data_IF_321782002091
#
_entry.id   IF_321782002091
#
_cell.length_a   1.000
_cell.length_b   1.000
_cell.length_c   1.000
_cell.angle_alpha   90.00
_cell.angle_beta   90.00
_cell.angle_gamma   90.00
#
_symmetry.space_group_name_H-M   'P 1'
#
loop_
_entity.id
_entity.type
_entity.pdbx_description
1 polymer ?
#
# COMPACT_ATOMS: atom_id res chain seq x y z
N UNK A 1 20.07 -13.17 11.15
CA UNK A 1 19.03 -12.74 10.25
C UNK A 1 17.39 -13.47 10.18
N UNK A 2 16.18 -12.00 10.77
CA UNK A 2 15.43 -12.53 10.64
C UNK A 2 14.23 -12.79 9.55
N UNK A 3 14.41 -14.21 9.65
CA UNK A 3 13.21 -14.27 8.21
C UNK A 3 11.95 -14.41 8.38
N UNK A 4 11.32 -13.54 7.24
CA UNK A 4 10.24 -13.24 7.04
C UNK A 4 8.95 -14.49 7.51
N UNK A 5 8.11 -14.74 8.64
CA UNK A 5 6.91 -15.49 9.43
C UNK A 5 5.78 -14.88 8.51
N UNK A 6 4.61 -15.80 7.88
CA UNK A 6 3.57 -15.36 7.38
C UNK A 6 2.71 -14.85 8.54
N UNK A 7 2.24 -13.92 8.09
CA UNK A 7 1.38 -12.76 8.65
C UNK A 7 0.17 -14.12 9.20
N UNK A 8 -0.69 -13.83 9.97
CA UNK A 8 -2.18 -14.53 10.56
C UNK A 8 -3.07 -14.42 9.09
N UNK A 9 -3.07 -12.81 8.76
CA UNK A 9 -3.72 -12.51 7.38
C UNK A 9 -3.20 -13.68 6.25
N UNK A 10 -2.22 -13.78 6.56
CA UNK A 10 -1.43 -14.40 4.71
C UNK A 10 -1.46 -15.76 4.90
N UNK A 11 -1.92 -16.73 6.25
CA UNK A 11 -2.28 -17.96 6.27
C UNK A 11 -3.27 -18.00 6.43
N UNK A 12 -4.54 -17.18 6.63
CA UNK A 12 -6.05 -17.43 6.62
C UNK A 12 -5.97 -17.61 5.15
N UNK A 13 -5.80 -16.65 4.30
CA UNK A 13 -5.91 -16.44 2.72
C UNK A 13 -5.59 -17.67 2.17
N UNK A 14 -3.82 -18.08 2.29
CA UNK A 14 -3.85 -19.58 1.80
C UNK A 14 -4.74 -20.72 2.24
N UNK A 15 -4.88 -20.90 3.24
CA UNK A 15 -5.86 -21.91 3.65
C UNK A 15 -7.10 -21.77 3.14
N UNK A 16 -7.86 -20.46 3.19
CA UNK A 16 -9.18 -20.35 2.46
C UNK A 16 -8.85 -20.74 0.89
N UNK A 17 -7.81 -20.04 0.10
CA UNK A 17 -7.64 -20.97 -1.37
C UNK A 17 -6.72 -21.83 -1.36
N UNK A 18 -6.78 -22.56 -0.54
CA UNK A 18 -5.70 -24.14 -0.89
C UNK A 18 -4.63 -24.23 -1.06
N UNK A 19 -3.77 -23.01 -0.96
CA UNK A 19 -2.34 -23.16 -1.73
C UNK A 19 -2.14 -22.73 -0.31
N UNK A 20 -1.76 -22.99 0.91
CA UNK A 20 -0.75 -23.49 1.91
C UNK A 20 0.60 -24.00 0.99
N UNK A 21 0.33 -25.46 0.44
CA UNK A 21 1.66 -26.29 -0.11
C UNK A 21 2.20 -25.51 -0.43
N UNK A 22 1.39 -25.18 -1.21
CA UNK A 22 2.62 -23.98 -3.07
C UNK A 22 3.53 -23.30 -2.79
N UNK A 23 2.88 -22.26 -1.42
CA UNK A 23 3.62 -21.27 -0.99
C UNK A 23 4.37 -21.39 -0.08
N UNK A 24 4.50 -22.94 0.39
CA UNK A 24 5.31 -23.20 1.73
C UNK A 24 6.60 -23.01 1.34
N UNK A 25 7.67 -22.70 2.26
CA UNK A 25 9.05 -22.10 1.79
C UNK A 25 9.45 -21.26 1.05
N UNK A 26 8.32 -20.43 0.64
CA UNK A 26 8.36 -18.97 -0.46
C UNK A 26 8.72 -17.64 0.42
N UNK A 27 8.28 -17.71 1.72
CA UNK A 27 8.79 -17.10 2.56
C UNK A 27 10.26 -15.75 2.19
N UNK A 28 11.64 -16.52 2.12
CA UNK A 28 12.54 -15.98 1.73
C UNK A 28 12.23 -14.84 0.73
N UNK A 29 11.99 -14.75 -0.32
CA UNK A 29 11.36 -13.81 -1.06
C UNK A 29 11.03 -12.44 -0.84
N UNK A 30 10.29 -12.41 0.58
CA UNK A 30 10.06 -10.98 1.26
C UNK A 30 11.54 -10.63 1.98
N UNK A 31 12.41 -9.46 1.61
CA UNK A 31 13.21 -8.80 2.46
C UNK A 31 12.95 -7.92 3.74
N UNK A 32 13.36 -8.12 4.71
CA UNK A 32 13.10 -6.84 5.61
C UNK A 32 13.61 -4.97 5.54
N UNK A 33 13.77 -4.86 4.25
CA UNK A 33 14.28 -3.49 3.53
C UNK A 33 14.64 -3.84 2.43
N UNK A 34 14.44 -2.37 1.82
CA UNK A 34 14.62 -1.96 0.30
C UNK A 34 15.86 -2.50 -0.14
N UNK A 35 16.09 -3.02 -1.26
CA UNK A 35 17.26 -2.82 -1.70
C UNK A 35 17.90 -1.98 -2.68
N UNK A 36 19.12 -1.63 -2.98
CA UNK A 36 18.99 -0.44 -3.83
C UNK A 36 18.60 -0.29 -5.14
N UNK A 37 18.16 -1.53 -5.72
CA UNK A 37 17.31 -1.85 -7.00
C UNK A 37 15.79 -1.20 -6.59
N UNK A 38 15.50 -1.54 -5.25
CA UNK A 38 14.19 -1.17 -4.89
C UNK A 38 13.81 0.32 -4.69
N UNK A 39 14.82 0.73 -3.81
CA UNK A 39 15.03 2.20 -3.76
C UNK A 39 15.18 3.37 -5.08
N UNK A 40 15.69 3.10 -5.90
CA UNK A 40 15.88 3.96 -7.42
C UNK A 40 14.77 3.22 -8.21
N UNK A 41 14.06 2.31 -7.82
CA UNK A 41 12.17 2.09 -8.57
C UNK A 41 11.95 3.04 -8.03
N UNK A 42 11.88 2.97 -6.64
CA UNK A 42 10.31 3.39 -5.98
C UNK A 42 10.55 5.14 -6.03
N UNK A 43 12.25 6.06 -5.97
CA UNK A 43 12.07 6.93 -6.76
C UNK A 43 11.66 7.16 -8.12
N UNK A 44 11.91 6.82 -8.64
CA UNK A 44 11.53 6.85 -10.40
C UNK A 44 10.00 6.93 -10.45
N UNK A 45 9.16 6.59 -9.00
CA UNK A 45 7.87 6.73 -10.04
C UNK A 45 6.98 7.96 -9.92
N UNK A 46 6.07 8.00 -11.06
CA UNK A 46 5.22 9.26 -11.07
C UNK A 46 3.67 9.21 -10.22
N UNK A 47 3.26 7.77 -10.10
CA UNK A 47 2.18 7.40 -9.80
C UNK A 47 2.51 5.63 -8.61
N UNK A 48 2.36 5.91 -6.98
CA UNK A 48 2.21 4.93 -6.05
C UNK A 48 0.94 4.32 -5.48
N UNK A 49 0.08 3.20 -6.20
CA UNK A 49 -0.76 2.84 -5.61
C UNK A 49 -0.46 2.29 -4.38
N UNK A 50 -1.14 2.64 -3.34
CA UNK A 50 -0.96 2.19 -2.00
C UNK A 50 -2.20 1.49 -1.72
N UNK A 51 -2.19 0.67 -0.36
CA UNK A 51 -3.15 0.29 0.55
C UNK A 51 -3.17 0.68 1.72
N UNK A 52 -3.68 1.87 2.84
CA UNK A 52 -4.16 1.85 4.04
C UNK A 52 -5.52 1.16 4.89
N UNK A 53 -5.22 1.71 5.80
CA UNK A 53 -6.83 0.94 6.64
C UNK A 53 -7.04 2.12 7.19
N UNK A 54 -8.17 2.02 7.54
CA UNK A 54 -9.18 3.48 8.35
C UNK A 54 -8.89 2.93 9.92
N UNK A 55 -9.82 4.08 10.62
CA UNK A 55 -10.47 3.42 11.91
C UNK A 55 -10.85 2.29 12.50
N UNK A 56 -11.53 1.96 11.16
CA UNK A 56 -12.60 0.47 11.67
C UNK A 56 -11.57 -0.52 11.28
N UNK A 57 -10.22 -0.13 10.71
CA UNK A 57 -8.97 -1.27 9.88
C UNK A 57 -9.70 -2.12 8.81
N UNK A 58 -10.62 -1.33 7.67
CA UNK A 58 -11.22 -1.86 6.58
C UNK A 58 -10.09 -1.42 5.94
N UNK A 59 -9.33 -1.99 4.88
CA UNK A 59 -8.32 -1.41 3.13
C UNK A 59 -9.28 -0.48 2.49
N UNK A 60 -8.23 0.32 2.08
CA UNK A 60 -8.65 1.27 1.33
C UNK A 60 -7.03 1.36 0.47
N UNK A 61 -7.66 1.51 -1.25
CA UNK A 61 -6.60 1.53 -2.52
C UNK A 61 -6.95 2.92 -2.48
N UNK A 62 -5.70 3.53 -2.43
CA UNK A 62 -5.47 4.69 -3.01
C UNK A 62 -4.03 5.08 -4.09
N UNK A 63 -3.78 5.95 -4.53
CA UNK A 63 -2.88 6.45 -5.78
C UNK A 63 -2.42 7.52 -5.11
N UNK A 64 -0.59 7.51 -4.80
CA UNK A 64 -0.33 8.55 -4.21
C UNK A 64 0.86 8.75 -5.26
N UNK A 65 0.73 9.76 -5.55
CA UNK A 65 1.35 11.06 -7.03
C UNK A 65 2.01 12.83 -6.22
N UNK A 66 2.77 13.04 -6.96
CA UNK A 66 3.68 14.19 -6.56
C UNK A 66 2.25 15.54 -7.31
N UNK A 67 2.32 16.60 -6.94
CA UNK A 67 1.61 17.57 -6.96
C UNK A 67 0.84 18.31 -8.56
N UNK A 68 2.04 18.17 -9.30
CA UNK A 68 2.76 18.27 -10.61
C UNK A 68 2.81 16.85 -11.49
N UNK A 69 2.46 15.64 -10.83
CA UNK A 69 2.42 14.25 -12.02
C UNK A 69 4.28 14.36 -12.53
N UNK A 70 5.20 15.06 -11.16
CA UNK A 70 6.41 15.08 -12.41
C UNK A 70 7.23 13.38 -11.23
N UNK A 71 8.02 12.76 -11.48
CA UNK A 71 8.72 12.19 -10.39
C UNK A 71 9.94 12.93 -9.49
N UNK A 72 9.98 11.75 -8.70
CA UNK A 72 11.17 12.20 -7.62
C UNK A 72 9.94 12.72 -6.10
N UNK A 73 8.64 12.86 -6.27
CA UNK A 73 7.65 12.90 -5.44
C UNK A 73 8.43 11.64 -4.32
N UNK A 74 8.87 10.64 -4.80
CA UNK A 74 9.50 9.80 -3.87
C UNK A 74 10.82 9.84 -3.15
N UNK A 75 11.52 9.77 -2.20
CA UNK A 75 12.60 9.65 -1.70
C UNK A 75 12.71 8.43 -0.36
N UNK A 76 13.96 8.29 -0.89
CA UNK A 76 14.11 6.92 0.07
C UNK A 76 15.82 7.40 0.61
N UNK A 77 15.61 7.88 1.95
CA UNK A 77 16.73 8.43 2.69
C UNK A 77 17.56 6.84 3.45
N UNK A 78 16.99 5.58 3.42
CA UNK A 78 17.38 4.70 3.96
C UNK A 78 16.36 3.14 3.20
N UNK A 79 17.94 2.31 3.39
CA UNK A 79 16.88 1.08 2.82
C UNK A 79 15.48 0.47 3.90
N UNK A 80 15.27 1.03 4.92
CA UNK A 80 14.07 0.98 5.40
C UNK A 80 13.14 2.01 5.29
N UNK A 81 13.17 3.06 4.78
CA UNK A 81 12.41 4.45 4.83
C UNK A 81 11.92 4.80 3.53
N UNK A 82 11.12 5.20 3.04
CA UNK A 82 10.14 6.28 1.87
C UNK A 82 9.24 7.40 2.24
N UNK A 83 9.84 8.39 1.59
CA UNK A 83 9.07 9.70 1.73
C UNK A 83 8.57 10.19 0.83
N UNK A 84 7.36 9.82 0.18
CA UNK A 84 6.67 10.46 -0.18
C UNK A 84 5.87 11.35 0.14
N UNK A 85 6.74 12.92 -0.63
CA UNK A 85 6.17 14.42 -0.22
C UNK A 85 5.61 15.41 -1.30
N UNK A 86 5.17 16.37 -1.36
CA UNK A 86 4.62 17.68 -1.98
C UNK A 86 3.66 16.69 -2.85
N UNK A 87 2.75 16.12 -1.92
CA UNK A 87 1.41 15.55 -2.56
C UNK A 87 0.13 15.99 -1.96
N UNK A 88 -1.02 15.78 -2.77
CA UNK A 88 -2.44 16.04 -1.96
C UNK A 88 -2.98 15.00 -2.10
N UNK A 89 -3.22 14.70 -0.92
CA UNK A 89 -4.36 13.62 -0.32
C UNK A 89 -5.50 13.76 -0.40
N UNK A 90 -6.85 13.24 -1.24
CA UNK A 90 -7.87 13.49 -1.17
C UNK A 90 -8.51 13.61 0.50
N UNK A 91 -9.35 14.25 0.53
CA UNK A 91 -10.22 14.27 2.35
C UNK A 91 -10.76 13.40 2.62
N UNK A 92 -11.27 12.08 2.17
CA UNK A 92 -11.32 11.50 2.34
C UNK A 92 -10.50 10.13 3.12
N UNK A 93 -9.83 10.52 2.48
CA UNK A 93 -7.97 9.13 2.63
C UNK A 93 -7.71 8.96 3.74
N UNK A 94 -7.72 8.02 4.58
CA UNK A 94 -7.53 7.26 5.53
C UNK A 94 -6.55 8.55 6.66
N UNK A 95 -5.25 8.45 5.77
CA UNK A 95 -4.54 8.88 6.42
C UNK A 95 -4.31 10.01 6.63
N UNK A 96 -5.36 11.11 5.48
CA UNK A 96 -5.63 12.44 5.70
C UNK A 96 -6.47 12.74 6.73
N UNK A 97 -7.36 11.85 7.16
CA UNK A 97 -8.33 12.04 8.14
C UNK A 97 -7.83 12.08 9.45
N UNK A 98 -6.99 10.75 9.53
CA UNK A 98 -6.33 10.47 10.47
C UNK A 98 -4.83 11.99 10.80
N UNK A 99 -4.65 12.72 9.90
CA UNK A 99 -3.45 13.53 10.14
C UNK A 99 -4.60 14.87 10.90
N UNK A 100 -5.48 15.09 9.98
CA UNK A 100 -6.72 16.29 10.31
C UNK A 100 -6.80 16.08 11.76
N UNK A 101 -7.36 14.58 12.32
CA UNK A 101 -7.68 14.80 13.54
C UNK A 101 -6.82 14.52 14.48
N UNK A 102 -5.34 14.76 14.41
CA UNK A 102 -3.93 14.62 14.90
C UNK A 102 -3.99 13.47 15.55
N UNK A 103 -4.01 12.22 14.67
CA UNK A 103 -3.65 11.19 15.06
C UNK A 103 -1.87 10.64 15.32
N UNK A 104 -1.37 10.69 16.58
CA UNK A 104 -0.07 10.47 16.79
C UNK A 104 0.16 8.98 15.76
N UNK A 105 1.20 8.70 14.73
CA UNK A 105 1.03 7.87 13.88
C UNK A 105 2.78 7.36 14.91
N UNK A 106 2.57 6.90 15.79
CA UNK A 106 4.29 6.37 15.94
C UNK A 106 4.43 5.37 16.29
N UNK A 107 5.68 5.27 16.83
CA UNK A 107 6.56 3.46 16.76
C UNK A 107 5.81 3.48 18.25
N UNK A 108 5.00 2.36 18.11
CA UNK A 108 4.20 2.17 19.37
C UNK A 108 4.53 0.55 18.98
N UNK A 109 4.94 0.40 20.46
CA UNK A 109 5.75 -1.32 20.93
C UNK A 109 5.13 -2.91 19.65
N UNK A 110 4.06 -2.42 18.94
CA UNK A 110 3.35 -3.60 18.29
C UNK A 110 4.23 -4.32 17.13
N UNK A 111 5.75 -3.54 17.09
CA UNK A 111 6.78 -4.28 16.64
C UNK A 111 8.01 -4.89 17.37
N UNK A 112 7.86 -4.78 18.83
CA UNK A 112 8.70 -5.43 20.26
C UNK A 112 7.98 -5.87 21.45
N UNK A 113 6.10 -5.64 21.28
CA UNK A 113 5.70 -6.43 22.43
C UNK A 113 5.52 -5.54 23.65
N UNK A 114 5.68 -4.23 24.31
CA UNK A 114 5.64 -3.20 24.84
C UNK A 114 4.78 -2.57 25.66
N UNK A 115 3.58 -2.18 24.59
CA UNK A 115 2.69 -1.22 24.43
C UNK A 115 1.53 -1.93 24.05
N UNK A 116 0.33 -1.20 24.96
CA UNK A 116 -0.99 -1.89 24.58
C UNK A 116 -1.88 -0.50 24.54
N UNK A 117 -1.08 0.90 25.10
CA UNK A 117 -2.06 1.73 25.42
C UNK A 117 -2.36 2.62 23.70
N UNK A 118 -1.78 2.79 22.86
CA UNK A 118 -2.53 3.07 21.63
C UNK A 118 -3.65 2.78 20.70
N UNK A 119 -5.08 2.44 21.20
CA UNK A 119 -6.08 1.70 20.69
C UNK A 119 -6.19 2.26 18.99
N UNK A 120 -5.42 1.90 17.98
CA UNK A 120 -6.36 1.05 17.02
C UNK A 120 -5.29 1.29 15.64
N UNK A 121 -4.85 -0.31 15.75
CA UNK A 121 -3.69 -1.07 15.23
C UNK A 121 -4.27 -0.64 13.31
N UNK A 122 -4.81 0.04 12.68
CA UNK A 122 -5.35 0.22 11.69
C UNK A 122 -4.82 1.32 10.83
N UNK A 123 -4.76 2.42 11.52
CA UNK A 123 -4.45 3.61 10.77
C UNK A 123 -3.44 3.65 10.06
N UNK A 124 -1.99 2.63 11.18
CA UNK A 124 -0.89 2.67 10.49
C UNK A 124 -0.41 2.13 9.16
N UNK A 125 -0.74 0.84 9.01
CA UNK A 125 -0.38 -0.07 7.99
C UNK A 125 -0.43 0.65 6.91
N UNK A 126 0.44 0.42 6.07
CA UNK A 126 0.43 0.97 4.30
C UNK A 126 1.34 -0.24 3.55
N UNK A 127 0.44 -0.69 2.73
CA UNK A 127 1.38 -1.59 2.04
C UNK A 127 1.26 -0.78 0.22
N UNK A 128 2.38 -0.51 -0.30
CA UNK A 128 2.87 0.26 -1.95
C UNK A 128 2.93 -0.98 -2.47
N UNK A 129 2.17 -0.87 -3.99
CA UNK A 129 2.50 -1.73 -5.54
C UNK A 129 3.37 -0.96 -6.16
N UNK A 130 4.76 -0.25 -6.58
CA UNK A 130 4.99 0.48 -6.97
C UNK A 130 4.97 -0.32 -8.89
N UNK A 131 3.99 0.29 -9.48
CA UNK A 131 4.43 0.05 -11.23
C UNK A 131 5.19 0.94 -12.01
N UNK A 132 6.08 0.52 -12.70
CA UNK A 132 6.57 0.99 -13.73
C UNK A 132 6.14 0.51 -15.25
N UNK A 133 5.00 2.12 -15.35
CA UNK A 133 4.29 1.90 -17.01
C UNK A 133 5.15 1.59 -18.38
N UNK A 134 6.53 1.72 -18.36
CA UNK A 134 7.48 1.77 -19.51
C UNK A 134 7.20 -0.23 -19.55
N UNK A 135 7.87 -0.78 -18.49
CA UNK A 135 8.68 -2.21 -18.29
C UNK A 135 7.73 -2.87 -17.95
N UNK A 136 6.45 -2.45 -17.11
CA UNK A 136 5.53 -3.20 -16.31
C UNK A 136 6.20 -3.94 -15.04
N UNK A 137 7.63 -3.59 -14.71
CA UNK A 137 8.25 -4.15 -13.35
C UNK A 137 7.14 -3.79 -12.25
N UNK A 138 7.21 -4.24 -11.66
CA UNK A 138 6.06 -4.18 -9.98
C UNK A 138 7.64 -4.58 -8.40
N UNK A 139 7.76 -3.23 -7.87
CA UNK A 139 7.83 -3.88 -6.73
C UNK A 139 6.73 -3.41 -5.68
N UNK A 140 7.15 -4.47 -4.56
CA UNK A 140 6.24 -4.17 -3.47
C UNK A 140 6.73 -3.92 -2.09
N UNK A 141 6.19 -3.47 -1.34
CA UNK A 141 6.57 -2.61 0.08
C UNK A 141 5.23 -3.71 0.95
N UNK A 142 5.90 -3.48 2.13
CA UNK A 142 4.61 -3.10 3.45
C UNK A 142 5.57 -2.61 4.56
N UNK A 143 4.68 -2.14 5.25
CA UNK A 143 5.35 -1.51 6.32
C UNK A 143 4.24 -0.05 7.38
N UNK A 144 4.73 0.40 7.59
CA UNK A 144 3.84 1.66 8.47
C UNK A 144 4.01 2.99 8.37
N UNK A 145 3.32 3.83 8.32
CA UNK A 145 3.13 5.50 8.41
C UNK A 145 4.38 6.13 9.48
N UNK A 146 4.61 6.70 9.26
CA UNK A 146 5.26 7.12 10.59
C UNK A 146 4.88 8.75 11.41
N UNK A 147 5.32 9.33 12.29
CA UNK A 147 4.97 10.36 12.68
C UNK A 147 5.17 11.61 12.12
N UNK A 148 7.01 11.72 11.21
CA UNK A 148 7.25 12.46 10.73
C UNK A 148 6.27 13.03 9.50
N UNK A 149 5.13 12.95 9.77
CA UNK A 149 4.62 13.12 8.36
C UNK A 149 4.12 14.72 8.56
N UNK A 150 3.96 15.45 8.01
CA UNK A 150 4.37 17.30 8.09
C UNK A 150 3.93 17.66 6.89
N UNK A 151 3.40 19.09 6.84
CA UNK A 151 3.02 19.37 5.44
C UNK A 151 1.47 20.43 6.09
N UNK A 152 1.19 21.00 4.73
CA UNK A 152 -0.52 21.35 4.60
C UNK A 152 -1.38 20.53 4.02
N UNK A 153 -2.42 20.96 4.08
CA UNK A 153 -3.39 20.36 3.28
C UNK A 153 -3.03 20.08 1.77
N UNK A 154 -2.16 21.04 1.22
CA UNK A 154 -2.57 21.21 -0.09
C UNK A 154 -0.65 20.75 -0.42
N UNK A 155 -0.26 20.08 0.71
CA UNK A 155 1.11 19.97 0.64
C UNK A 155 1.51 18.97 1.71
N UNK A 156 1.24 17.78 1.65
CA UNK A 156 1.69 16.57 2.71
C UNK A 156 2.73 16.13 1.87
N UNK A 157 3.88 15.64 2.75
CA UNK A 157 4.48 14.59 3.32
C UNK A 157 4.04 13.48 4.57
N UNK A 158 4.30 12.30 3.61
CA UNK A 158 4.51 10.93 4.74
C UNK A 158 5.29 10.55 4.56
N UNK A 159 5.94 9.56 5.50
CA UNK A 159 6.96 8.59 5.69
C UNK A 159 6.82 7.59 5.71
N UNK A 160 7.18 6.26 5.61
CA UNK A 160 6.81 5.23 5.44
C UNK A 160 7.98 4.83 5.95
N UNK A 161 8.12 3.87 6.74
CA UNK A 161 9.14 2.86 7.51
C UNK A 161 8.74 1.46 6.74
N UNK A 162 9.80 1.10 6.00
CA UNK A 162 9.57 -0.38 5.32
C UNK A 162 9.97 -1.47 6.01
N UNK A 163 9.49 -2.38 6.62
CA UNK A 163 9.35 -3.80 6.98
C UNK A 163 9.39 -4.78 6.00
N UNK A 164 8.77 -4.77 5.05
CA UNK A 164 8.64 -5.78 3.99
C UNK A 164 9.05 -5.03 2.20
N UNK A 165 10.10 -5.98 1.96
CA UNK A 165 9.86 -5.76 0.12
C UNK A 165 9.97 -6.65 -0.53
N UNK A 166 9.17 -7.03 -1.70
CA UNK A 166 8.69 -8.25 -2.94
C UNK A 166 9.00 -7.73 -4.34
N UNK A 167 10.19 -8.01 -4.73
CA UNK A 167 9.99 -7.57 -6.08
C UNK A 167 9.52 -8.75 -7.15
N UNK A 168 8.82 -8.34 -8.06
CA UNK A 168 7.84 -8.81 -9.02
C UNK A 168 7.85 -8.36 -10.41
N UNK A 169 9.02 -9.11 -11.04
CA UNK A 169 9.61 -8.51 -12.53
C UNK A 169 8.30 -9.46 -13.51
N UNK A 170 7.78 -9.43 -14.42
CA UNK A 170 7.44 -10.07 -15.13
C UNK A 170 8.41 -10.82 -15.87
N UNK A 171 7.94 -12.50 -16.78
CA UNK A 171 9.01 -13.18 -17.36
C UNK A 171 9.52 -12.44 -18.57
N UNK A 172 8.94 -11.77 -19.54
CA UNK A 172 9.14 -10.64 -20.23
C UNK A 172 9.09 -9.32 -19.94
N UNK A 173 9.78 -8.59 -20.58
CA UNK A 173 9.90 -6.78 -20.50
C UNK A 173 9.57 -6.13 -21.85
N UNK A 174 8.56 -5.87 -22.37
CA UNK A 174 8.55 -5.23 -23.54
C UNK A 174 7.76 -3.79 -22.91
N UNK A 175 8.75 -2.95 -23.94
CA UNK A 175 8.45 -1.75 -23.34
C UNK A 175 7.77 -0.63 -24.17
N UNK A 176 6.90 0.18 -23.30
CA UNK A 176 6.00 1.22 -23.90
C UNK A 176 6.41 2.56 -23.89
N UNK A 177 5.83 3.42 -24.24
CA UNK A 177 5.91 4.95 -24.31
C UNK A 177 4.60 5.33 -23.67
N UNK A 178 4.77 5.92 -22.30
CA UNK A 178 3.85 6.28 -21.89
C UNK A 178 3.30 8.07 -22.41
N UNK A 179 2.33 8.74 -22.67
CA UNK A 179 2.03 9.93 -23.07
C UNK A 179 1.55 10.40 -22.34
N UNK A 180 1.32 11.06 -21.40
CA UNK A 180 0.27 12.21 -20.91
C UNK A 180 -0.93 12.44 -21.68
N UNK A 181 -2.28 12.03 -21.29
CA UNK A 181 -3.40 12.79 -21.24
C UNK A 181 -3.52 14.43 -20.69
N UNK A 182 -3.23 15.24 -21.23
CA UNK A 182 -3.62 16.90 -20.85
C UNK A 182 -5.10 16.76 -20.43
N UNK A 183 -5.58 16.44 -21.48
CA UNK A 183 -7.54 16.77 -21.19
C UNK A 183 -7.89 15.37 -20.81
N UNK A 184 -7.28 14.38 -20.00
CA UNK A 184 -8.21 13.82 -19.14
C UNK A 184 -8.73 14.41 -17.67
N UNK A 185 -9.88 14.57 -17.49
CA UNK A 185 -10.61 15.14 -16.80
C UNK A 185 -11.14 13.94 -15.62
N UNK A 186 -10.06 13.52 -14.70
CA UNK A 186 -11.33 12.99 -13.65
C UNK A 186 -12.22 13.19 -12.75
N UNK A 187 -13.07 12.43 -12.84
CA UNK A 187 -14.38 12.51 -12.13
C UNK A 187 -14.98 11.02 -11.38
N UNK A 188 -15.86 11.43 -10.08
CA UNK A 188 -16.08 10.93 -8.92
C UNK A 188 -17.11 10.17 -9.52
N UNK A 189 -17.21 9.01 -10.02
CA UNK A 189 -17.90 7.97 -10.47
C UNK A 189 -19.04 7.81 -8.57
N UNK A 190 -18.50 7.93 -7.92
CA UNK A 190 -19.42 7.50 -6.50
C UNK A 190 -18.73 7.50 -5.22
N UNK A 191 -19.44 8.13 -4.67
CA UNK A 191 -19.26 8.56 -2.96
C UNK A 191 -19.86 7.97 -2.18
N UNK A 192 -19.79 6.70 -1.42
CA UNK A 192 -19.58 6.07 -0.71
C UNK A 192 -19.03 5.06 0.60
N UNK A 193 -18.56 5.48 1.20
CA UNK A 193 -17.45 5.01 1.98
C UNK A 193 -17.92 3.91 3.00
N UNK A 194 -19.51 3.92 2.89
CA UNK A 194 -19.56 2.23 4.24
C UNK A 194 -20.51 1.87 3.11
N UNK A 195 -19.99 0.60 2.12
CA UNK A 195 -20.69 -0.25 1.91
C UNK A 195 -21.21 -1.19 2.73
N UNK A 196 -22.62 -1.65 2.67
CA UNK A 196 -23.25 -2.53 3.82
C UNK A 196 -22.70 -3.88 3.23
N UNK A 197 -22.99 -4.48 4.82
CA UNK A 197 -22.34 -5.87 4.38
C UNK A 197 -23.21 -6.77 3.41
N UNK A 198 -23.63 -7.16 3.17
CA UNK A 198 -24.84 -7.80 0.98
C UNK A 198 -23.75 -6.76 0.18
N UNK A 199 -23.41 -5.94 -0.21
CA UNK A 199 -22.57 -4.90 -1.10
C UNK A 199 -21.15 -5.00 -1.07
N UNK A 200 -20.28 -5.57 0.26
CA UNK A 200 -19.18 -5.97 0.10
C UNK A 200 -18.85 -6.98 -0.32
N UNK A 201 -17.42 -6.77 -1.29
CA UNK A 201 -17.03 -8.11 -1.88
C UNK A 201 -16.78 -9.34 -0.98
N UNK A 202 -18.27 -10.67 -1.83
CA UNK A 202 -18.35 -11.57 -0.54
C UNK A 202 -17.36 -12.31 -0.81
N UNK A 203 -16.84 -13.17 0.13
CA UNK A 203 -16.17 -14.20 0.68
C UNK A 203 -16.60 -15.33 -0.50
N UNK A 204 -16.32 -15.69 -1.95
CA UNK A 204 -17.23 -16.19 -2.88
C UNK A 204 -16.62 -17.69 -2.64
N UNK A 205 -17.35 -18.52 -2.03
CA UNK A 205 -17.65 -19.76 -1.79
C UNK A 205 -16.24 -20.39 -3.05
N UNK A 206 -15.49 -21.14 -3.12
CA UNK A 206 -14.27 -21.82 -4.58
C UNK A 206 -15.43 -22.53 -4.76
N UNK A 207 -16.23 -21.86 -6.34
CA UNK A 207 -16.05 -23.17 -7.38
C UNK A 207 -14.63 -23.94 -7.70
N UNK A 208 -14.65 -24.80 -7.99
CA UNK A 208 -13.22 -25.49 -8.36
C UNK A 208 -12.96 -24.82 -9.90
N UNK A 209 -13.88 -24.64 -10.52
CA UNK A 209 -13.69 -24.53 -12.34
C UNK A 209 -13.03 -22.79 -12.26
N UNK A 210 -13.17 -21.80 -11.54
CA UNK A 210 -12.98 -20.29 -11.53
C UNK A 210 -12.24 -19.93 -10.79
N UNK A 211 -11.13 -19.80 -10.37
CA UNK A 211 -9.68 -19.48 -9.57
C UNK A 211 -9.73 -18.18 -9.35
N UNK A 212 -10.99 -17.18 -8.94
CA UNK A 212 -10.45 -16.16 -8.48
C UNK A 212 -11.24 -15.36 -7.06
N UNK A 213 -10.60 -15.12 -5.98
CA UNK A 213 -11.35 -14.90 -4.96
C UNK A 213 -10.50 -13.42 -4.60
N UNK A 214 -11.38 -12.44 -4.12
CA UNK A 214 -11.23 -11.33 -4.30
C UNK A 214 -11.42 -10.83 -2.57
N UNK A 215 -10.46 -10.47 -2.21
CA UNK A 215 -10.13 -10.05 -0.54
C UNK A 215 -11.80 -9.01 -0.55
N UNK A 216 -12.14 -9.52 0.75
CA UNK A 216 -12.82 -8.35 1.51
C UNK A 216 -12.32 -6.42 1.35
N UNK A 217 -11.93 -5.71 0.02
CA UNK A 217 -11.36 -4.53 0.31
C UNK A 217 -12.71 -3.97 -0.08
N UNK A 218 -12.87 -2.74 0.89
CA UNK A 218 -13.45 -1.50 -0.15
C UNK A 218 -12.76 -0.74 -0.31
N UNK A 219 -12.09 -1.36 -2.05
CA UNK A 219 -11.25 -0.56 -2.81
C UNK A 219 -12.50 1.10 -2.67
N UNK A 220 -12.44 1.90 -2.31
CA UNK A 220 -13.04 3.06 -2.48
C UNK A 220 -12.08 3.52 -3.75
N UNK A 221 -12.24 3.25 -5.24
CA UNK A 221 -11.43 4.30 -5.65
C UNK A 221 -11.57 5.83 -5.73
N UNK A 222 -11.24 6.51 -4.85
CA UNK A 222 -11.06 7.88 -5.57
C UNK A 222 -10.09 8.24 -6.90
N UNK A 223 -10.85 8.12 -7.66
CA UNK A 223 -9.88 9.01 -8.70
C UNK A 223 -9.99 10.32 -9.51
#
# INVERSE_FOLDING_TARGET
MTTHKWHSGELALQTALGHVDAVAGVHPIFRPQLTTQHQRFHTSLQILPVATLDSLGRPWASFLTGRDGSEGFIQSPSFTSLVAGSMRLHEDHPVEIALREGAKFGMTSLVRGDDTSYQDPGLKLIAGVGVMFENRRRNKFAGFVNEKNVGTKDERTIQVEVMESLGNCPKYINTRQFTPNPNHKPGMLHKKLNLPLESRCRKRRSNPSRKQMLLHAQAICAL
#
